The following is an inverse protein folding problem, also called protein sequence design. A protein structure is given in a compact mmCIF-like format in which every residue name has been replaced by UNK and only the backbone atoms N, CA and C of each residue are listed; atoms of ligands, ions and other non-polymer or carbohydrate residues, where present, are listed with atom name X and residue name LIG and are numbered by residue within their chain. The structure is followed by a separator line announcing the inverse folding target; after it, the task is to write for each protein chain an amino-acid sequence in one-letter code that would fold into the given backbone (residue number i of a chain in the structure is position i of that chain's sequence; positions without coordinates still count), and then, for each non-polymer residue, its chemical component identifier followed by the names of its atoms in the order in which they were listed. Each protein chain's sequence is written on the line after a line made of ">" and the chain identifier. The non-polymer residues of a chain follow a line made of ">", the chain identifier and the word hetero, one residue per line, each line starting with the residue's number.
data_IF_493303159768
#
_entry.id   IF_493303159768
#
_cell.length_a   1.000
_cell.length_b   1.000
_cell.length_c   1.000
_cell.angle_alpha   90.00
_cell.angle_beta   90.00
_cell.angle_gamma   90.00
#
_symmetry.space_group_name_H-M   'P 1'
#
loop_
_entity.id
_entity.type
_entity.pdbx_description
1 polymer ?
#
# COMPACT_ATOMS: atom_id res chain seq x y z
N UNK A 1 -31.94 -40.40 36.52
CA UNK A 1 -31.46 -39.67 35.41
C UNK A 1 -31.48 -38.38 35.14
N UNK A 2 -30.00 -37.73 35.39
CA UNK A 2 -30.05 -36.62 34.78
C UNK A 2 -28.68 -36.19 34.11
N UNK A 3 -28.56 -35.95 32.95
CA UNK A 3 -28.21 -35.48 31.58
C UNK A 3 -27.06 -34.35 31.94
N UNK A 4 -25.99 -34.11 31.74
CA UNK A 4 -25.05 -33.19 32.09
C UNK A 4 -25.20 -32.08 31.08
N UNK A 5 -24.94 -30.70 31.46
CA UNK A 5 -25.20 -29.57 31.01
C UNK A 5 -24.02 -29.18 29.94
N UNK A 6 -24.65 -29.44 28.61
CA UNK A 6 -23.96 -28.91 27.35
C UNK A 6 -22.96 -27.79 27.34
N UNK A 7 -21.86 -27.95 27.42
CA UNK A 7 -20.57 -26.82 27.31
C UNK A 7 -20.65 -26.26 26.02
N UNK A 8 -21.34 -24.85 26.03
CA UNK A 8 -21.73 -24.14 24.80
C UNK A 8 -19.98 -23.15 24.46
N UNK A 9 -19.15 -23.85 23.76
CA UNK A 9 -18.07 -23.50 23.65
C UNK A 9 -18.34 -22.45 22.35
N UNK A 10 -18.54 -20.96 23.13
CA UNK A 10 -18.22 -19.94 22.17
C UNK A 10 -17.02 -19.57 22.03
N UNK A 11 -17.30 -20.08 20.42
CA UNK A 11 -16.09 -19.78 19.72
C UNK A 11 -16.26 -18.14 19.21
N UNK A 12 -15.38 -17.11 19.68
CA UNK A 12 -15.27 -16.05 19.75
C UNK A 12 -14.07 -15.95 18.14
N UNK A 13 -15.05 -15.75 16.94
CA UNK A 13 -14.17 -15.41 15.84
C UNK A 13 -13.59 -14.12 15.96
N UNK A 14 -12.76 -14.69 16.18
CA UNK A 14 -11.39 -12.84 16.04
C UNK A 14 -11.70 -12.62 14.55
N UNK A 15 -12.74 -11.89 14.24
CA UNK A 15 -12.48 -11.13 13.21
C UNK A 15 -11.45 -10.64 12.80
N UNK A 16 -9.99 -10.86 12.37
CA UNK A 16 -8.74 -9.61 12.13
C UNK A 16 -9.30 -8.70 11.21
N UNK A 17 -9.58 -8.18 12.10
CA UNK A 17 -10.25 -6.60 11.82
C UNK A 17 -8.47 -6.28 11.07
N UNK A 18 -8.62 -6.51 9.36
CA UNK A 18 -7.29 -6.59 8.80
C UNK A 18 -7.68 -4.61 8.88
N UNK A 19 -7.30 -3.74 9.60
CA UNK A 19 -7.34 -2.39 9.89
C UNK A 19 -6.85 -1.69 8.59
N UNK A 20 -5.43 -2.28 7.92
CA UNK A 20 -4.36 -1.62 7.01
C UNK A 20 -4.33 -2.11 5.78
N UNK A 21 -4.25 -1.49 4.98
CA UNK A 21 -4.20 -2.22 3.23
C UNK A 21 -3.06 -2.05 2.97
N UNK A 22 -3.17 -3.15 2.10
CA UNK A 22 -1.67 -3.75 1.45
C UNK A 22 -2.10 -3.98 -0.01
N UNK A 23 -0.93 -4.14 -0.60
CA UNK A 23 -0.77 -4.92 -2.43
C UNK A 23 -1.65 -6.33 -2.11
N UNK A 24 -2.57 -6.16 -3.10
CA UNK A 24 -3.64 -7.47 -3.50
C UNK A 24 -3.65 -8.08 -4.45
N UNK A 25 -3.25 -6.94 -5.44
CA UNK A 25 -2.54 -7.68 -6.79
C UNK A 25 -1.73 -6.89 -7.38
N UNK A 26 -0.63 -7.53 -8.34
CA UNK A 26 -0.29 -8.67 -7.91
C UNK A 26 0.34 -9.03 -6.72
N UNK A 27 0.11 -10.69 -6.22
CA UNK A 27 0.01 -10.75 -4.98
C UNK A 27 1.68 -10.15 -4.26
N UNK A 28 1.34 -9.56 -3.23
CA UNK A 28 2.47 -9.06 -2.56
C UNK A 28 3.42 -10.22 -2.49
N UNK A 29 4.92 -9.89 -2.04
CA UNK A 29 5.97 -10.72 -2.25
C UNK A 29 5.64 -11.35 -0.31
N UNK A 30 5.03 -10.73 0.36
CA UNK A 30 4.67 -11.14 1.96
C UNK A 30 5.56 -11.24 2.53
N UNK A 31 5.14 -10.11 3.75
CA UNK A 31 5.63 -9.97 4.78
C UNK A 31 4.73 -10.92 6.22
N UNK A 32 5.65 -12.05 6.19
CA UNK A 32 5.64 -13.49 7.04
C UNK A 32 5.63 -12.39 8.90
N UNK A 33 6.96 -11.38 8.46
CA UNK A 33 6.97 -10.94 9.99
C UNK A 33 6.13 -10.56 10.51
N UNK A 34 5.06 -9.29 9.83
CA UNK A 34 3.97 -8.32 9.93
C UNK A 34 2.70 -8.71 9.23
N UNK A 35 2.80 -10.16 9.24
CA UNK A 35 1.44 -10.91 9.06
C UNK A 35 0.63 -9.56 7.51
N UNK A 36 1.47 -9.47 6.54
CA UNK A 36 1.01 -9.33 5.23
C UNK A 36 1.29 -7.60 5.18
N UNK A 37 1.19 -6.88 6.37
CA UNK A 37 0.94 -5.10 6.61
C UNK A 37 2.79 -4.82 6.87
N UNK A 38 3.01 -4.34 5.83
CA UNK A 38 4.31 -3.18 6.79
C UNK A 38 4.18 -1.84 6.49
N UNK A 39 4.11 -0.91 7.59
CA UNK A 39 4.00 0.28 8.13
C UNK A 39 4.92 1.07 8.25
N UNK A 40 5.29 1.82 7.73
CA UNK A 40 7.00 2.82 8.46
C UNK A 40 6.49 3.21 10.20
N UNK A 41 5.20 3.53 10.66
CA UNK A 41 4.84 3.51 12.31
C UNK A 41 5.46 2.24 12.87
N UNK A 42 5.01 1.32 12.47
CA UNK A 42 5.15 -0.05 12.96
C UNK A 42 6.99 -0.76 13.00
N UNK A 43 7.45 0.39 12.24
CA UNK A 43 8.78 -0.16 12.50
C UNK A 43 9.52 -0.69 11.20
N UNK A 44 8.42 -0.50 10.53
CA UNK A 44 9.19 -1.33 8.52
C UNK A 44 9.95 0.03 7.63
N UNK A 45 11.16 -0.63 7.48
CA UNK A 45 11.63 0.28 6.41
C UNK A 45 11.58 1.11 5.14
N UNK A 46 10.73 -0.24 4.26
CA UNK A 46 10.83 -0.06 3.38
C UNK A 46 12.26 -0.50 2.06
N UNK A 47 12.19 -0.40 0.75
CA UNK A 47 11.59 -0.06 0.00
C UNK A 47 10.35 -0.72 -0.36
N UNK A 48 10.22 -2.32 0.14
CA UNK A 48 9.25 -3.51 0.39
C UNK A 48 8.86 -3.75 1.40
N UNK A 49 7.64 -4.42 1.23
CA UNK A 49 7.26 -5.05 2.74
C UNK A 49 8.09 -6.28 3.08
N UNK A 50 8.93 -6.95 2.34
CA UNK A 50 9.67 -7.81 2.60
C UNK A 50 10.95 -7.65 2.15
N UNK A 51 12.55 -7.63 2.72
CA UNK A 51 13.86 -7.46 2.14
C UNK A 51 14.03 -8.85 0.85
N UNK A 52 14.15 -8.73 -0.23
CA UNK A 52 15.08 -9.36 -1.34
C UNK A 52 15.21 -11.15 -1.45
N UNK A 53 15.51 -11.02 -0.15
CA UNK A 53 16.41 -12.21 0.44
C UNK A 53 15.25 -13.09 0.66
N UNK A 54 14.32 -13.03 1.58
CA UNK A 54 13.03 -13.11 2.27
C UNK A 54 11.90 -13.62 0.99
N UNK A 55 12.19 -13.10 -0.51
CA UNK A 55 11.43 -13.06 -1.39
C UNK A 55 11.12 -14.33 -1.63
N UNK A 56 9.95 -15.39 -1.96
CA UNK A 56 9.66 -16.77 -2.24
C UNK A 56 9.78 -16.57 -3.87
N UNK A 57 9.98 -15.14 -4.43
CA UNK A 57 10.52 -15.30 -5.74
C UNK A 57 11.81 -16.11 -5.62
N UNK A 58 13.01 -15.99 -5.13
CA UNK A 58 14.29 -17.33 -4.95
C UNK A 58 14.09 -18.62 -5.10
N UNK A 59 12.76 -19.04 -4.22
CA UNK A 59 12.73 -20.77 -4.63
C UNK A 59 12.33 -21.14 -5.43
N UNK A 60 12.54 -22.30 -6.14
CA UNK A 60 12.96 -22.85 -7.33
C UNK A 60 11.30 -23.36 -7.55
N UNK A 61 10.46 -23.46 -6.04
CA UNK A 61 9.25 -24.44 -5.97
C UNK A 61 7.93 -23.72 -5.82
N UNK A 62 8.65 -21.62 -6.05
CA UNK A 62 7.80 -20.67 -6.26
C UNK A 62 7.26 -20.53 -7.50
N UNK A 63 5.67 -20.52 -8.05
CA UNK A 63 5.24 -20.66 -9.06
C UNK A 63 5.49 -19.19 -9.66
N UNK A 64 6.35 -18.53 -11.03
CA UNK A 64 6.80 -17.49 -11.59
C UNK A 64 5.57 -17.08 -12.00
N UNK A 65 5.29 -15.58 -11.97
CA UNK A 65 4.30 -14.67 -12.55
C UNK A 65 5.29 -14.34 -14.00
N UNK A 66 4.58 -14.15 -15.13
CA UNK A 66 5.35 -14.22 -16.34
C UNK A 66 4.35 -12.81 -17.07
N UNK A 67 5.01 -11.52 -17.17
CA UNK A 67 4.31 -10.55 -17.84
C UNK A 67 4.72 -9.73 -19.38
N UNK A 68 4.62 -9.29 -19.89
CA UNK A 68 4.59 -9.00 -21.32
C UNK A 68 5.17 -7.10 -21.50
N UNK A 69 6.09 -6.43 -22.41
CA UNK A 69 6.08 -5.34 -22.45
C UNK A 69 4.99 -4.47 -23.01
N UNK A 70 4.51 -3.81 -22.39
CA UNK A 70 3.57 -2.98 -22.68
C UNK A 70 2.32 -3.49 -22.66
N UNK A 71 2.42 -4.34 -21.87
CA UNK A 71 0.97 -5.04 -20.89
C UNK A 71 0.35 -3.84 -20.12
N UNK A 72 -0.79 -3.46 -20.06
CA UNK A 72 -1.33 -3.28 -19.14
C UNK A 72 -1.37 -3.98 -17.84
N UNK A 73 -0.90 -3.93 -16.51
CA UNK A 73 -1.07 -4.88 -14.89
C UNK A 73 -1.99 -3.83 -14.23
N UNK A 74 -3.60 -4.78 -13.96
CA UNK A 74 -4.26 -4.67 -12.82
C UNK A 74 -3.05 -4.42 -11.68
N UNK A 75 -3.46 -3.56 -10.78
CA UNK A 75 -2.85 -3.24 -9.32
C UNK A 75 -3.80 -2.80 -8.57
N UNK A 76 -4.40 -3.81 -7.85
CA UNK A 76 -5.58 -3.68 -6.24
C UNK A 76 -4.53 -3.76 -5.13
N UNK A 77 -5.54 -3.52 -3.75
CA UNK A 77 -5.68 -2.76 -3.01
C UNK A 77 -7.03 -3.13 -2.41
N UNK A 78 -7.31 -3.33 -0.77
CA UNK A 78 -8.62 -2.77 -0.18
C UNK A 78 -8.24 -1.79 0.83
N UNK A 79 -9.55 -0.64 0.62
CA UNK A 79 -9.65 0.49 0.87
C UNK A 79 -9.61 0.36 2.63
N UNK A 80 -10.12 -0.36 3.40
CA UNK A 80 -10.18 -0.88 5.20
C UNK A 80 -10.70 0.40 5.50
N UNK A 81 -10.45 0.67 6.80
CA UNK A 81 -10.41 1.54 7.57
C UNK A 81 -10.07 2.98 7.64
N UNK A 82 -9.39 3.30 6.70
CA UNK A 82 -8.60 4.01 6.80
C UNK A 82 -8.83 4.86 5.26
N UNK A 83 -8.88 6.21 4.92
CA UNK A 83 -9.08 6.94 3.79
C UNK A 83 -8.08 8.12 3.18
N UNK A 84 -8.05 8.07 1.84
CA UNK A 84 -7.26 9.02 1.40
C UNK A 84 -5.97 8.85 1.12
N UNK A 85 -5.10 10.06 0.60
CA UNK A 85 -3.66 9.55 0.39
C UNK A 85 -3.56 9.56 -0.99
N UNK A 86 -2.35 9.08 -1.41
CA UNK A 86 -1.76 8.48 -2.45
C UNK A 86 -1.29 7.17 -2.58
N UNK A 87 -1.33 6.61 -3.68
CA UNK A 87 -0.77 5.20 -4.28
C UNK A 87 0.36 6.03 -5.00
N UNK A 88 2.14 5.58 -4.97
CA UNK A 88 2.87 5.25 -6.05
C UNK A 88 2.91 4.21 -6.53
N UNK A 89 3.14 4.01 -7.68
CA UNK A 89 4.03 3.07 -7.94
C UNK A 89 4.92 2.69 -9.38
N UNK A 90 6.45 1.76 -8.94
CA UNK A 90 7.59 2.33 -9.37
C UNK A 90 7.74 0.59 -10.02
N UNK A 91 8.81 0.21 -11.03
CA UNK A 91 9.18 -0.89 -11.07
C UNK A 91 10.95 -1.49 -11.59
N UNK A 92 11.72 -2.14 -10.77
CA UNK A 92 12.85 -1.90 -10.81
C UNK A 92 13.20 -3.83 -11.25
N UNK A 93 14.46 -3.99 -11.81
CA UNK A 93 14.60 -5.02 -12.02
C UNK A 93 14.72 -5.54 -10.25
N UNK A 94 14.56 -6.93 -10.34
CA UNK A 94 14.43 -7.95 -9.55
C UNK A 94 15.48 -7.29 -8.03
N UNK A 95 17.39 -7.37 -8.57
CA UNK A 95 18.36 -6.89 -7.71
C UNK A 95 18.59 -5.91 -7.27
N UNK A 96 17.64 -4.88 -7.43
CA UNK A 96 17.67 -3.65 -7.31
C UNK A 96 16.15 -3.08 -6.22
N UNK A 97 16.03 -4.39 -5.67
CA UNK A 97 14.51 -3.97 -5.56
C UNK A 97 14.70 -4.09 -3.55
N UNK A 98 15.72 -3.42 -3.05
CA UNK A 98 16.16 -3.59 -1.41
C UNK A 98 16.81 -2.07 -1.50
N UNK A 99 17.01 -1.08 -3.32
CA UNK A 99 17.54 0.17 -3.03
C UNK A 99 15.79 1.00 -3.24
N UNK A 100 16.09 1.94 -2.30
CA UNK A 100 15.32 3.32 -2.80
C UNK A 100 15.43 4.12 -3.84
N UNK A 101 16.67 4.56 -4.06
CA UNK A 101 16.95 5.34 -5.06
C UNK A 101 16.31 4.70 -6.27
N UNK A 102 16.76 3.31 -6.73
CA UNK A 102 16.25 2.50 -7.88
C UNK A 102 14.79 3.10 -8.32
N UNK A 103 13.72 2.75 -7.01
CA UNK A 103 12.46 2.68 -7.23
C UNK A 103 12.10 4.38 -7.49
N UNK A 104 12.79 5.46 -7.43
CA UNK A 104 12.21 6.57 -7.17
C UNK A 104 13.01 7.42 -8.31
N UNK A 105 13.85 6.57 -8.98
CA UNK A 105 14.44 6.49 -10.66
C UNK A 105 13.61 6.08 -11.67
N UNK A 106 12.47 5.00 -10.90
CA UNK A 106 12.14 4.44 -11.59
C UNK A 106 10.11 4.03 -11.47
N UNK A 107 9.62 5.45 -10.61
CA UNK A 107 8.42 5.54 -11.18
C UNK A 107 7.38 5.44 -12.34
N UNK A 108 6.53 4.93 -12.15
CA UNK A 108 5.55 4.58 -13.31
C UNK A 108 4.51 5.82 -13.38
N UNK A 109 3.69 5.26 -12.03
CA UNK A 109 2.38 6.00 -11.96
C UNK A 109 2.37 6.62 -10.52
N UNK A 110 1.42 7.71 -9.95
CA UNK A 110 0.64 7.91 -8.83
C UNK A 110 -0.38 8.19 -9.15
N UNK A 111 -1.34 7.81 -8.59
CA UNK A 111 -3.22 7.59 -8.30
C UNK A 111 -3.65 7.89 -6.86
N UNK A 112 -4.43 8.46 -6.66
CA UNK A 112 -5.19 8.94 -5.66
C UNK A 112 -5.87 7.50 -5.38
N UNK A 113 -5.91 7.34 -3.35
CA UNK A 113 -5.85 6.06 -2.92
C UNK A 113 -7.24 5.37 -3.01
N UNK A 114 -8.23 6.07 -3.17
CA UNK A 114 -9.35 5.89 -3.73
C UNK A 114 -9.98 6.33 -4.78
N UNK A 115 -9.40 6.07 -5.73
CA UNK A 115 -9.83 6.06 -7.03
C UNK A 115 -10.87 5.67 -7.71
N UNK A 116 -11.10 4.89 -7.41
CA UNK A 116 -12.44 3.73 -8.00
C UNK A 116 -13.13 2.83 -6.72
N UNK A 117 -12.87 3.38 -5.45
CA UNK A 117 -13.46 3.05 -3.95
C UNK A 117 -14.05 3.84 -3.41
N UNK A 118 -14.37 3.41 -2.28
CA UNK A 118 -14.91 4.70 -0.98
C UNK A 118 -15.93 3.83 0.41
N UNK A 119 -15.96 4.66 1.08
CA UNK A 119 -16.32 4.12 2.59
C UNK A 119 -17.70 3.20 2.16
N UNK A 120 -17.82 2.33 2.94
CA UNK A 120 -19.25 1.43 3.05
C UNK A 120 -20.36 2.38 3.43
N UNK A 121 -20.45 3.61 4.37
CA UNK A 121 -21.22 4.41 4.58
C UNK A 121 -20.90 5.98 4.02
N UNK A 122 -21.24 6.79 2.98
CA UNK A 122 -21.14 7.54 2.92
C UNK A 122 -21.65 8.47 3.63
N UNK A 123 -22.60 8.44 4.30
CA UNK A 123 -23.40 9.22 5.30
C UNK A 123 -22.56 9.18 6.70
N UNK A 124 -22.03 8.04 7.72
CA UNK A 124 -21.03 8.24 8.25
C UNK A 124 -19.89 9.33 8.48
N UNK A 125 -20.64 10.24 9.88
CA UNK A 125 -19.67 11.47 9.86
C UNK A 125 -18.58 11.57 11.20
N UNK A 126 -18.61 9.82 11.32
CA UNK A 126 -17.72 9.85 12.83
C UNK A 126 -16.66 10.01 12.90
N UNK A 127 -15.75 10.11 11.45
CA UNK A 127 -14.74 10.48 11.39
C UNK A 127 -14.58 11.70 10.15
N UNK A 128 -15.71 12.29 9.77
CA UNK A 128 -15.08 13.32 8.96
C UNK A 128 -16.38 12.98 7.76
N UNK A 129 -16.64 13.42 6.96
CA UNK A 129 -17.05 13.26 5.53
C UNK A 129 -16.32 12.15 4.91
N UNK A 130 -17.28 11.36 3.99
CA UNK A 130 -16.30 10.37 3.61
C UNK A 130 -15.06 9.58 4.08
N UNK A 131 -14.95 9.92 5.93
CA UNK A 131 -14.03 8.88 6.06
C UNK A 131 -13.69 7.81 7.33
N UNK A 132 -15.88 7.40 6.80
CA UNK A 132 -15.94 6.10 7.31
C UNK A 132 -15.29 4.53 6.83
N UNK A 133 -15.09 3.64 7.64
CA UNK A 133 -14.61 2.39 7.18
C UNK A 133 -14.89 1.83 5.98
N UNK A 134 -14.66 0.93 4.88
CA UNK A 134 -14.84 0.12 3.90
C UNK A 134 -14.18 -0.75 3.37
N UNK A 135 -14.36 -1.71 2.71
CA UNK A 135 -13.66 -2.81 2.22
C UNK A 135 -13.69 -3.52 0.53
N UNK A 136 -14.38 -2.39 -0.01
CA UNK A 136 -14.05 -2.11 -1.36
C UNK A 136 -13.06 -1.94 -2.29
N UNK A 137 -12.88 -3.46 -2.79
CA UNK A 137 -11.67 -2.86 -4.06
C UNK A 137 -11.36 -1.79 -4.54
N UNK A 138 -9.94 -1.09 -4.19
CA UNK A 138 -9.72 0.11 -4.99
C UNK A 138 -8.64 -0.70 -5.68
N UNK A 139 -8.53 -0.35 -7.56
CA UNK A 139 -7.19 -0.54 -8.18
C UNK A 139 -6.77 0.58 -9.03
N UNK A 140 -5.98 0.44 -10.21
CA UNK A 140 -5.74 1.41 -11.30
C UNK A 140 -5.08 0.37 -12.13
N UNK A 141 -4.43 0.39 -13.33
CA UNK A 141 -3.69 -0.11 -14.22
C UNK A 141 -2.29 0.66 -14.37
N UNK A 142 -1.18 0.02 -14.58
CA UNK A 142 0.36 0.33 -15.13
C UNK A 142 0.35 -0.22 -16.35
N UNK A 143 1.70 0.44 -16.95
CA UNK A 143 1.95 -0.36 -18.29
C UNK A 143 3.35 -0.68 -18.22
N UNK A 144 3.73 -1.98 -18.00
CA UNK A 144 4.67 -2.07 -17.88
C UNK A 144 5.73 -1.84 -19.13
N UNK A 145 7.02 -1.25 -18.95
CA UNK A 145 7.76 -0.75 -19.12
C UNK A 145 8.41 -1.11 -20.06
N UNK A 146 8.42 -0.78 -21.76
CA UNK A 146 9.51 -1.19 -22.76
C UNK A 146 10.69 -1.29 -22.58
N UNK A 147 11.09 -0.90 -21.97
CA UNK A 147 12.67 -0.93 -21.79
C UNK A 147 13.38 -1.72 -21.15
N UNK A 148 12.92 -2.78 -20.50
CA UNK A 148 13.05 -3.78 -19.64
C UNK A 148 13.17 -5.23 -21.06
N UNK A 149 14.52 -5.44 -20.26
CA UNK A 149 15.06 -6.72 -21.68
C UNK A 149 14.38 -7.91 -20.96
N UNK A 150 14.52 -8.94 -22.28
CA UNK A 150 13.93 -9.87 -22.46
C UNK A 150 14.38 -11.02 -21.23
N UNK A 151 13.45 -11.91 -20.57
CA UNK A 151 13.23 -12.84 -19.43
C UNK A 151 14.43 -12.04 -18.14
N UNK A 152 13.68 -10.80 -17.63
CA UNK A 152 14.32 -9.98 -16.75
C UNK A 152 13.15 -10.14 -15.53
N UNK A 153 13.71 -10.51 -14.11
CA UNK A 153 13.28 -10.52 -13.25
C UNK A 153 12.99 -9.25 -12.90
N UNK A 154 11.60 -9.02 -12.13
CA UNK A 154 11.50 -7.01 -12.04
C UNK A 154 10.71 -7.55 -10.95
N UNK A 155 10.67 -6.12 -9.84
CA UNK A 155 9.65 -5.78 -8.43
C UNK A 155 9.10 -4.31 -8.94
N UNK A 156 7.40 -4.97 -9.19
CA UNK A 156 6.78 -3.85 -8.87
C UNK A 156 6.32 -3.29 -7.47
N UNK A 157 6.43 -2.00 -7.07
CA UNK A 157 6.13 -1.47 -5.69
C UNK A 157 4.93 -0.98 -5.91
N UNK A 158 4.41 -0.72 -4.56
CA UNK A 158 3.17 0.00 -4.40
C UNK A 158 3.83 0.34 -3.24
N UNK A 159 3.17 1.62 -2.54
CA UNK A 159 3.48 2.12 -1.77
C UNK A 159 2.12 3.23 -1.46
N UNK A 160 1.86 3.71 0.12
CA UNK A 160 0.58 3.97 -0.05
C UNK A 160 0.85 5.04 0.97
N UNK A 161 0.74 6.58 0.80
CA UNK A 161 1.17 7.48 1.94
C UNK A 161 -0.14 8.53 2.15
N UNK A 162 0.03 9.28 2.80
CA UNK A 162 -0.64 10.58 2.89
C UNK A 162 -2.55 10.20 3.40
N UNK A 163 -2.82 9.43 4.07
CA UNK A 163 -3.36 8.93 4.55
C UNK A 163 -4.08 9.20 5.37
N UNK A 164 -4.62 9.00 6.11
CA UNK A 164 -5.07 9.62 7.60
C UNK A 164 -6.41 8.83 8.39
N UNK A 165 -6.93 9.49 9.42
CA UNK A 165 -7.72 8.92 10.66
C UNK A 165 -7.13 8.14 11.52
N UNK A 166 -5.95 8.17 11.53
CA UNK A 166 -4.91 7.24 12.17
C UNK A 166 -5.53 7.04 14.24
N UNK A 167 -5.76 6.38 14.22
CA UNK A 167 -6.76 5.74 15.49
C UNK A 167 -8.16 6.55 16.07
N UNK A 168 -8.59 6.65 14.82
CA UNK A 168 -10.30 7.51 15.01
C UNK A 168 -9.87 8.54 15.17
N UNK A 169 -8.83 9.29 15.30
CA UNK A 169 -8.35 11.01 15.37
C UNK A 169 -8.85 11.25 13.77
N UNK A 170 -9.51 12.57 13.20
CA UNK A 170 -9.82 13.05 12.29
C UNK A 170 -8.77 13.91 11.52
N UNK A 171 -7.83 14.08 12.40
CA UNK A 171 -6.90 15.41 12.24
C UNK A 171 -5.31 14.62 11.92
N UNK A 172 -5.05 13.43 12.24
CA UNK A 172 -4.09 12.50 12.34
C UNK A 172 -3.84 11.89 11.05
N UNK A 173 -2.67 11.90 10.30
CA UNK A 173 -2.02 10.96 9.41
C UNK A 173 -1.45 9.85 9.85
N UNK A 174 -1.15 8.47 9.13
CA UNK A 174 0.06 7.55 10.21
C UNK A 174 0.56 7.18 8.78
N UNK A 175 1.80 6.75 8.84
CA UNK A 175 3.34 6.54 8.62
C UNK A 175 2.74 5.47 6.90
N UNK A 176 4.20 5.65 6.06
CA UNK A 176 3.63 4.92 5.00
C UNK A 176 3.75 3.41 5.15
N UNK A 177 2.60 3.11 4.03
CA UNK A 177 2.47 1.52 3.76
C UNK A 177 3.18 1.39 2.36
N UNK A 178 4.00 -0.05 2.44
CA UNK A 178 4.34 -0.89 1.56
C UNK A 178 4.22 -2.03 1.22
N UNK A 179 4.28 -2.54 0.01
CA UNK A 179 4.29 -4.13 -0.78
C UNK A 179 5.16 -3.97 -2.06
N UNK A 180 5.33 -5.38 -2.26
CA UNK A 180 5.84 -5.33 -3.61
C UNK A 180 5.83 -6.95 -4.25
N UNK A 181 5.86 -6.77 -5.46
CA UNK A 181 5.33 -7.85 -6.06
C UNK A 181 6.41 -8.50 -7.18
N UNK A 182 6.93 -9.58 -7.55
CA UNK A 182 8.04 -10.09 -7.82
C UNK A 182 7.77 -10.88 -9.23
N UNK A 183 7.70 -10.36 -10.20
CA UNK A 183 7.29 -11.13 -11.68
C UNK A 183 9.06 -11.21 -12.98
N UNK A 184 8.42 -12.21 -13.67
CA UNK A 184 9.70 -11.93 -15.21
C UNK A 184 8.35 -11.49 -15.75
N UNK A 185 9.49 -10.27 -16.81
CA UNK A 185 9.23 -9.99 -18.07
C UNK A 185 9.50 -10.57 -19.42
N UNK A 186 8.61 -11.20 -19.76
CA UNK A 186 8.98 -12.03 -21.17
C UNK A 186 8.65 -11.39 -22.42
N UNK A 187 9.14 -11.48 -23.76
CA UNK A 187 8.17 -10.87 -25.02
C UNK A 187 7.40 -9.44 -24.57
N UNK A 188 6.80 -9.12 -25.97
CA UNK A 188 6.31 -7.51 -26.08
C UNK A 188 7.08 -6.94 -26.74
N UNK A 189 6.61 -6.07 -27.48
CA UNK A 189 7.87 -4.47 -28.45
C UNK A 189 8.30 -4.46 -27.12
N UNK A 190 9.67 -3.32 -27.49
CA UNK A 190 11.06 -3.25 -26.88
C UNK A 190 11.15 -1.84 -27.49
N UNK A 191 11.49 -1.11 -26.37
CA UNK A 191 11.92 0.12 -26.77
C UNK A 191 12.59 0.98 -26.00
N UNK A 192 13.95 1.51 -26.12
CA UNK A 192 14.75 2.08 -25.35
C UNK A 192 14.48 3.42 -24.24
N UNK A 193 12.95 3.54 -24.72
CA UNK A 193 12.46 4.51 -23.78
C UNK A 193 11.69 4.33 -22.78
N UNK A 194 12.81 5.12 -21.87
CA UNK A 194 12.34 5.23 -20.17
C UNK A 194 10.82 6.07 -20.21
N UNK A 195 9.89 5.26 -19.68
CA UNK A 195 8.63 6.01 -19.10
C UNK A 195 8.49 7.38 -18.55
N UNK A 196 8.17 7.94 -18.59
CA UNK A 196 7.50 9.13 -17.70
C UNK A 196 6.63 8.91 -16.79
N UNK A 197 6.40 8.82 -15.56
CA UNK A 197 5.72 8.67 -14.43
C UNK A 197 4.21 9.52 -14.60
N UNK A 198 3.55 9.13 -14.51
CA UNK A 198 2.21 9.54 -14.70
C UNK A 198 0.92 10.01 -13.64
N UNK A 199 0.38 11.01 -13.66
CA UNK A 199 -0.75 10.59 -12.05
C UNK A 199 -1.81 10.74 -12.75
N UNK A 200 -2.60 10.31 -12.24
CA UNK A 200 -4.27 9.73 -12.18
C UNK A 200 -4.98 10.39 -10.63
N UNK A 201 -5.41 11.95 -10.76
CA UNK A 201 -5.94 12.64 -10.20
C UNK A 201 -7.38 11.69 -9.88
N UNK A 202 -7.78 12.66 -8.76
CA UNK A 202 -9.66 12.28 -8.96
C UNK A 202 -9.97 10.88 -7.50
N UNK A 203 -10.12 11.45 -6.33
CA UNK A 203 -10.88 10.27 -5.10
C UNK A 203 -12.33 10.53 -5.31
N UNK A 204 -12.79 9.69 -4.53
CA UNK A 204 -14.17 9.35 -3.96
C UNK A 204 -14.31 10.68 -3.62
N UNK A 205 -13.91 11.22 -2.75
CA UNK A 205 -14.43 12.97 -2.36
C UNK A 205 -14.30 13.86 -3.21
N UNK A 206 -13.29 13.68 -4.50
CA UNK A 206 -12.66 14.96 -5.36
C UNK A 206 -12.76 14.30 -6.87
N UNK A 207 -13.98 13.45 -7.16
CA UNK A 207 -14.10 12.99 -8.37
C UNK A 207 -14.11 14.07 -9.37
N UNK A 208 -13.41 13.56 -10.51
CA UNK A 208 -13.03 13.97 -12.33
C UNK A 208 -11.88 15.45 -11.48
N UNK A 209 -11.31 15.57 -10.47
CA UNK A 209 -10.48 16.49 -10.21
C UNK A 209 -8.75 15.87 -10.51
N UNK A 210 -7.50 16.90 -10.62
CA UNK A 210 -6.33 16.23 -10.65
C UNK A 210 -5.56 16.39 -9.40
N UNK A 211 -6.45 15.88 -8.02
CA UNK A 211 -6.23 16.26 -7.26
C UNK A 211 -7.01 15.00 -5.73
N UNK A 212 -5.69 14.62 -4.89
CA UNK A 212 -6.77 13.58 -4.24
C UNK A 212 -7.06 14.52 -2.38
N UNK A 213 -7.86 13.52 -1.76
CA UNK A 213 -7.77 13.97 -0.14
C UNK A 213 -6.23 13.48 0.07
N UNK A 214 -5.87 13.85 1.12
CA UNK A 214 -4.61 12.97 2.29
C UNK A 214 -4.27 14.32 3.38
N UNK A 215 -4.07 13.36 4.37
CA UNK A 215 -2.99 14.01 5.60
C UNK A 215 -1.90 13.71 5.98
N UNK A 216 -1.41 15.04 6.76
CA UNK A 216 -0.24 15.53 7.07
C UNK A 216 1.20 15.88 5.42
N UNK A 217 1.51 14.60 4.99
CA UNK A 217 1.89 15.05 3.94
C UNK A 217 1.64 14.06 2.34
N UNK A 218 2.06 15.02 1.12
CA UNK A 218 1.96 14.27 -0.53
C UNK A 218 3.46 14.13 -0.93
N UNK A 219 4.22 13.60 0.00
CA UNK A 219 5.51 13.15 -0.17
C UNK A 219 6.26 12.23 0.49
N UNK A 220 6.74 11.28 -0.31
CA UNK A 220 7.47 10.18 0.01
C UNK A 220 8.72 10.17 0.44
N UNK A 221 8.57 9.20 1.61
CA UNK A 221 10.16 9.90 2.96
C UNK A 221 9.40 10.74 3.70
N UNK A 222 8.27 11.46 4.13
CA UNK A 222 8.09 12.57 4.85
C UNK A 222 7.94 11.60 5.75
N UNK A 223 7.05 10.63 6.26
CA UNK A 223 6.39 10.17 7.12
C UNK A 223 7.05 7.97 6.65
N UNK A 224 8.33 8.20 6.75
CA UNK A 224 9.42 6.62 7.30
C UNK A 224 10.24 6.14 8.51
N UNK A 225 9.93 7.31 9.49
CA UNK A 225 10.75 7.53 10.38
C UNK A 225 12.24 7.25 10.65
N UNK A 226 12.90 6.55 9.28
CA UNK A 226 14.43 6.62 9.33
C UNK A 226 14.35 5.03 9.92
N UNK A 227 15.32 5.20 10.45
CA UNK A 227 15.72 4.02 11.80
C UNK A 227 15.25 3.77 13.27
N UNK A 228 14.41 4.73 13.23
CA UNK A 228 13.44 4.89 14.63
C UNK A 228 12.44 3.35 14.53
N UNK A 229 12.56 2.79 16.04
CA UNK A 229 11.49 1.71 15.94
C UNK A 229 10.75 2.26 17.20
N UNK A 230 8.87 2.00 17.29
CA UNK A 230 8.46 1.90 18.27
C UNK A 230 9.22 1.65 19.69
N UNK A 231 9.30 1.59 20.88
CA UNK A 231 9.25 1.12 21.94
C UNK A 231 7.52 0.65 22.46
N UNK A 232 7.65 -0.87 22.65
CA UNK A 232 6.26 -0.86 22.76
C UNK A 232 6.23 -1.07 24.39
N UNK A 233 5.25 -0.92 24.75
CA UNK A 233 5.27 -1.13 26.54
C UNK A 233 3.50 -1.86 25.88
N UNK A 234 3.98 -2.64 27.39
CA UNK A 234 2.67 -3.71 27.21
C UNK A 234 1.09 -2.98 28.01
N UNK A 235 0.54 -3.00 27.52
CA UNK A 235 -1.08 -2.33 27.60
C UNK A 235 -1.29 -0.79 26.92
N UNK A 236 0.38 -0.31 26.29
CA UNK A 236 -0.17 0.97 25.78
C UNK A 236 -0.20 0.60 24.27
N UNK A 237 -1.17 0.87 23.61
CA UNK A 237 -1.95 0.49 22.01
C UNK A 237 -0.88 1.48 20.90
N UNK A 238 -0.63 3.13 21.86
CA UNK A 238 0.02 4.01 21.21
C UNK A 238 1.44 3.94 20.79
N UNK A 239 2.02 3.24 22.62
CA UNK A 239 3.70 2.45 22.32
C UNK A 239 4.07 2.10 21.34
N UNK A 240 3.10 1.58 20.83
CA UNK A 240 3.52 -0.09 19.73
C UNK A 240 3.94 0.50 17.66
N UNK A 241 3.30 2.13 17.98
CA UNK A 241 3.94 2.72 16.59
C UNK A 241 4.80 4.06 16.83
N UNK A 242 5.24 4.54 15.77
CA UNK A 242 5.88 6.10 16.06
C UNK A 242 5.00 7.17 15.11
N UNK A 243 3.29 6.26 15.18
CA UNK A 243 2.60 7.18 14.34
C UNK A 243 1.79 7.99 15.60
N UNK A 244 1.00 9.33 15.66
CA UNK A 244 0.76 9.92 13.75
C UNK A 244 2.15 10.59 13.40
N UNK A 245 2.03 10.34 12.03
CA UNK A 245 3.46 10.94 11.70
C UNK A 245 3.19 12.60 11.53
N UNK A 246 1.81 12.82 11.39
CA UNK A 246 1.70 14.48 11.17
C UNK A 246 0.18 14.72 12.23
N UNK A 247 -0.04 15.76 12.33
CA UNK A 247 -1.33 16.53 13.04
C UNK A 247 -1.33 17.67 12.24
N UNK A 248 -2.50 18.05 11.06
CA UNK A 248 -2.85 19.19 9.84
C UNK A 248 -3.99 18.88 9.78
N UNK A 249 -4.77 18.02 9.78
CA UNK A 249 -6.35 17.88 9.26
C UNK A 249 -6.48 17.22 8.05
N UNK A 250 -7.48 17.18 7.40
CA UNK A 250 -7.72 16.68 5.46
C UNK A 250 -7.21 17.97 4.93
N UNK A 251 -6.83 17.70 3.86
CA UNK A 251 -6.42 18.42 2.89
C UNK A 251 -6.89 17.98 1.29
N UNK A 252 -6.19 18.84 0.64
CA UNK A 252 -6.33 17.91 -1.00
C UNK A 252 -5.14 18.94 -1.90
N UNK A 253 -4.75 17.79 -2.56
CA UNK A 253 -3.13 18.30 -4.02
C UNK A 253 -2.69 17.06 -4.38
N UNK A 254 -1.82 17.12 -5.62
CA UNK A 254 -1.14 16.48 -6.04
C UNK A 254 -0.21 15.90 -5.20
N UNK A 255 0.62 14.43 -5.71
CA UNK A 255 1.62 13.98 -5.54
C UNK A 255 3.02 14.95 -5.41
N UNK A 256 3.73 15.32 -5.11
CA UNK A 256 4.68 16.19 -4.37
C UNK A 256 5.63 15.59 -5.84
N UNK A 257 6.05 17.32 -6.34
CA UNK A 257 6.60 17.28 -8.22
C UNK A 257 6.02 16.81 -9.00
N UNK A 258 4.48 16.44 -9.21
CA UNK A 258 3.54 16.28 -10.26
C UNK A 258 2.86 17.72 -10.34
#
# INVERSE_FOLDING_TARGET
>A
MHLPATLAAITALVASCAGHSMLSNPPSRGNTKWWGTCAAGAGCKGPCDSPKADSPFNSIYSPKRYIQRGQELDVGWKRLNHPGGFVRLAMVPFNQSDSWSAFNDNVLKYTCYETNCGPADPNNMEFGKYNGPGSAPCSTTVTVPKNIPDNTAVTLQWIWYGGGVYYAQPDASFGEYYGCSDMIVVGGPYSDEKPAAAFQGGDYTYPNSGMCKYWGSNKVGDCNFGDRVPNSVDGDLLSQSLEPCMRSGETKGAPYGF
#
